data_IF_490370841963
#
_entry.id   IF_490370841963
#
_cell.length_a   1.000
_cell.length_b   1.000
_cell.length_c   1.000
_cell.angle_alpha   90.00
_cell.angle_beta   90.00
_cell.angle_gamma   90.00
#
_symmetry.space_group_name_H-M   'P 1'
#
loop_
_entity.id
_entity.type
_entity.pdbx_description
1 polymer ?
#
# COMPACT_ATOMS: atom_id res chain seq x y z
N UNK A 1 -2.78 -18.02 -0.23
CA UNK A 1 -1.32 -17.73 0.55
C UNK A 1 -1.78 -17.22 2.13
N UNK A 2 -0.86 -17.68 2.66
CA UNK A 2 -1.25 -16.81 4.41
C UNK A 2 -0.57 -15.76 4.85
N UNK A 3 -1.92 -15.31 5.20
CA UNK A 3 -1.95 -13.84 5.39
C UNK A 3 -0.72 -13.46 6.77
N UNK A 4 -0.11 -12.70 6.96
CA UNK A 4 0.61 -12.34 8.54
C UNK A 4 -0.13 -11.45 9.04
N UNK A 5 -0.92 -12.24 9.96
CA UNK A 5 -2.16 -11.81 10.48
C UNK A 5 -2.01 -11.83 12.20
N UNK A 6 -2.11 -10.63 12.93
CA UNK A 6 -2.25 -10.31 14.16
C UNK A 6 -3.34 -10.20 14.84
N UNK A 7 -3.27 -9.98 16.24
CA UNK A 7 -4.44 -9.54 16.80
C UNK A 7 -4.01 -9.23 18.23
N UNK A 8 -4.16 -8.13 18.19
CA UNK A 8 -4.20 -6.74 19.30
C UNK A 8 -4.86 -6.06 18.96
N UNK A 9 -4.96 -5.06 20.33
CA UNK A 9 -5.28 -3.64 20.15
C UNK A 9 -4.17 -2.56 20.30
N UNK A 10 -4.57 -1.88 19.28
CA UNK A 10 -3.59 -0.55 19.40
C UNK A 10 -4.28 1.19 19.58
N UNK A 11 -3.68 1.59 20.05
CA UNK A 11 -3.61 2.85 20.14
C UNK A 11 -3.37 4.06 18.94
N UNK A 12 -4.36 4.29 18.00
CA UNK A 12 -4.06 5.18 16.92
C UNK A 12 -4.54 6.80 17.38
N UNK A 13 -3.55 7.63 16.29
CA UNK A 13 -3.76 8.92 16.12
C UNK A 13 -4.20 9.20 14.82
N UNK A 14 -5.17 10.00 13.86
CA UNK A 14 -5.64 10.56 13.23
C UNK A 14 -4.31 11.25 12.51
N UNK A 15 -3.36 10.65 11.05
CA UNK A 15 -2.63 11.76 10.75
C UNK A 15 -3.30 11.21 9.21
N UNK A 16 -3.26 12.76 8.70
CA UNK A 16 -3.92 12.62 7.29
C UNK A 16 -2.65 13.51 6.31
N UNK A 17 -2.31 12.48 5.36
CA UNK A 17 -1.14 13.30 4.88
C UNK A 17 -1.76 12.58 2.92
N UNK A 18 -1.70 13.85 2.45
CA UNK A 18 -2.25 13.71 0.79
C UNK A 18 -0.71 13.03 0.19
N UNK A 19 -1.07 12.10 -0.74
CA UNK A 19 -0.09 11.16 -1.42
C UNK A 19 -0.08 12.82 -2.36
N UNK A 20 1.70 12.45 -3.05
CA UNK A 20 2.27 13.81 -3.70
C UNK A 20 3.72 13.25 -4.30
N UNK A 21 4.41 14.07 -4.99
CA UNK A 21 5.78 13.58 -5.87
C UNK A 21 6.61 12.88 -4.40
N UNK A 22 7.34 11.52 -4.86
CA UNK A 22 8.07 10.87 -4.18
C UNK A 22 8.80 11.86 -2.76
N UNK A 23 9.73 12.67 -3.55
CA UNK A 23 10.61 13.21 -2.45
C UNK A 23 9.67 14.08 -1.80
N UNK A 24 8.73 14.69 -2.08
CA UNK A 24 7.81 15.47 -0.80
C UNK A 24 7.27 15.06 -0.06
N UNK A 25 6.63 13.63 -0.63
CA UNK A 25 5.88 12.99 0.72
C UNK A 25 7.08 12.16 1.29
N UNK A 26 8.09 11.76 1.20
CA UNK A 26 8.84 10.94 2.11
C UNK A 26 9.26 11.91 3.10
N UNK A 27 9.50 13.53 2.84
CA UNK A 27 9.94 14.53 3.46
C UNK A 27 8.89 14.63 4.66
N UNK A 28 7.67 14.53 4.08
CA UNK A 28 6.96 14.69 5.56
C UNK A 28 6.65 12.85 6.27
N UNK A 29 6.75 12.33 5.78
CA UNK A 29 6.66 11.08 6.50
C UNK A 29 8.00 10.49 7.46
N UNK A 30 9.10 11.15 7.26
CA UNK A 30 10.59 11.47 8.16
C UNK A 30 10.12 12.31 9.57
N UNK A 31 9.25 13.39 9.27
CA UNK A 31 8.73 14.01 10.24
C UNK A 31 7.34 13.60 11.49
N UNK A 32 7.31 12.45 10.91
CA UNK A 32 6.21 11.29 11.68
C UNK A 32 6.66 11.09 13.23
N UNK A 33 5.91 11.42 13.89
CA UNK A 33 6.44 11.07 15.16
C UNK A 33 5.77 9.46 15.79
N UNK A 34 6.93 9.10 16.60
CA UNK A 34 6.95 7.31 16.22
C UNK A 34 5.46 7.38 17.52
N UNK A 35 4.60 6.70 16.56
CA UNK A 35 3.38 6.10 17.74
C UNK A 35 2.60 4.87 16.31
N UNK A 36 1.52 4.88 16.45
CA UNK A 36 0.28 4.28 15.54
C UNK A 36 -0.50 5.16 15.24
N UNK A 37 -0.67 5.29 14.10
CA UNK A 37 -1.36 6.23 13.14
C UNK A 37 -2.43 5.14 12.17
N UNK A 38 -3.87 6.26 12.33
CA UNK A 38 -4.96 5.85 11.28
C UNK A 38 -4.72 6.96 10.06
N UNK A 39 -4.51 6.49 9.18
CA UNK A 39 -3.93 6.93 7.89
C UNK A 39 -4.88 6.86 6.92
N UNK A 40 -6.09 5.88 6.49
CA UNK A 40 -6.80 5.96 5.82
C UNK A 40 -8.11 5.08 6.18
N UNK A 41 -9.23 5.31 5.95
CA UNK A 41 -10.45 4.87 6.06
C UNK A 41 -10.75 3.93 4.79
N UNK A 42 -11.38 2.57 5.08
CA UNK A 42 -12.06 1.40 4.08
C UNK A 42 -13.41 1.72 3.71
N UNK A 43 -13.65 1.77 2.74
CA UNK A 43 -15.84 1.55 2.67
C UNK A 43 -15.86 0.16 3.95
N UNK A 44 -15.59 -0.82 3.87
CA UNK A 44 -16.10 -2.21 4.45
C UNK A 44 -15.70 -1.92 6.20
N UNK A 45 -15.25 -0.98 6.22
CA UNK A 45 -14.62 -0.28 8.40
C UNK A 45 -13.59 -0.88 8.33
N UNK A 46 -12.90 -1.61 7.62
CA UNK A 46 -11.16 -1.76 7.99
C UNK A 46 -10.46 -0.12 8.02
N UNK A 47 -9.28 -0.16 8.37
CA UNK A 47 -8.37 0.93 8.18
C UNK A 47 -6.98 0.55 7.64
N UNK A 48 -6.33 1.43 7.16
CA UNK A 48 -4.75 1.46 6.10
C UNK A 48 -4.83 2.09 7.96
N UNK A 49 -3.94 1.32 8.66
CA UNK A 49 -2.90 1.80 9.82
C UNK A 49 -1.10 2.17 9.56
N UNK A 50 -0.58 2.66 10.37
CA UNK A 50 1.03 2.94 9.83
C UNK A 50 1.26 2.67 11.47
N UNK A 51 2.47 2.10 11.80
CA UNK A 51 3.26 2.51 13.29
C UNK A 51 4.42 2.56 13.10
N UNK A 52 5.40 3.66 13.85
CA UNK A 52 6.67 4.06 13.82
C UNK A 52 7.37 4.22 14.88
N UNK A 53 8.56 3.75 14.85
CA UNK A 53 9.61 3.16 14.17
C UNK A 53 8.76 1.85 12.99
N UNK A 54 9.42 1.70 12.34
CA UNK A 54 9.58 0.19 11.36
C UNK A 54 10.40 -0.14 12.44
N UNK A 55 10.98 -1.65 11.77
CA UNK A 55 11.55 -2.84 12.36
C UNK A 55 12.98 -3.12 11.28
N UNK A 56 13.01 -2.34 9.88
CA UNK A 56 13.83 -2.88 9.03
C UNK A 56 15.10 -2.37 10.24
N UNK A 57 15.57 -3.49 9.40
CA UNK A 57 17.64 -3.79 9.54
C UNK A 57 18.11 -3.42 8.39
N UNK A 58 18.92 -2.85 7.61
CA UNK A 58 19.60 -2.63 6.66
C UNK A 58 21.21 -2.75 6.75
N UNK A 59 21.71 -3.25 6.36
CA UNK A 59 23.21 -3.56 6.30
C UNK A 59 23.94 -3.28 8.34
N UNK A 60 23.03 -3.59 9.10
CA UNK A 60 23.71 -3.75 10.25
C UNK A 60 23.03 -1.87 11.03
N UNK A 61 22.60 -1.19 10.35
CA UNK A 61 21.76 -0.14 10.44
C UNK A 61 20.26 -0.32 10.65
N UNK A 62 19.91 0.19 11.93
CA UNK A 62 18.18 0.13 11.96
C UNK A 62 17.74 1.51 11.20
N UNK A 63 17.06 1.38 10.27
CA UNK A 63 16.29 2.41 9.56
C UNK A 63 15.24 2.95 10.59
N UNK A 64 15.15 4.24 11.47
CA UNK A 64 14.53 4.27 12.47
C UNK A 64 13.21 5.11 11.65
N UNK A 65 13.68 5.42 10.58
CA UNK A 65 12.19 6.80 10.20
C UNK A 65 11.47 5.86 8.99
N UNK A 66 11.59 4.39 9.76
CA UNK A 66 10.53 3.88 8.37
C UNK A 66 9.44 3.57 9.44
N UNK A 67 8.56 2.73 8.55
CA UNK A 67 7.11 2.36 9.55
C UNK A 67 6.42 1.31 8.90
N UNK A 68 5.87 0.31 9.77
CA UNK A 68 5.14 -0.69 9.31
C UNK A 68 3.88 -0.04 8.75
N UNK A 69 2.94 -0.94 7.79
CA UNK A 69 1.71 -0.62 7.09
C UNK A 69 0.62 -1.76 7.19
N UNK A 70 0.10 -1.28 8.18
CA UNK A 70 -1.28 -2.59 8.01
C UNK A 70 -2.61 -2.30 7.80
N UNK A 71 -3.58 -3.33 7.28
CA UNK A 71 -4.87 -3.37 7.28
C UNK A 71 -5.38 -4.07 8.42
N UNK A 72 -6.29 -2.87 9.42
CA UNK A 72 -6.83 -3.26 10.54
C UNK A 72 -7.81 -2.94 10.31
N UNK A 73 -8.39 -4.13 11.52
CA UNK A 73 -9.90 -4.62 11.11
C UNK A 73 -10.45 -4.20 12.48
N UNK A 74 -11.34 -3.50 13.12
CA UNK A 74 -11.40 -2.63 14.20
C UNK A 74 -12.39 -3.98 14.71
N UNK A 75 -13.19 -4.76 14.30
CA UNK A 75 -14.26 -5.74 14.93
C UNK A 75 -13.80 -7.04 15.84
N UNK A 76 -11.92 -7.38 15.20
CA UNK A 76 -11.83 -8.66 15.58
C UNK A 76 -10.78 -8.34 16.23
N UNK A 77 -10.04 -7.07 16.15
CA UNK A 77 -8.80 -6.10 16.24
C UNK A 77 -7.40 -7.10 15.62
N UNK A 78 -7.71 -7.66 14.27
CA UNK A 78 -7.14 -8.06 13.17
C UNK A 78 -6.32 -7.25 12.62
N UNK A 79 -5.02 -7.46 12.63
CA UNK A 79 -3.68 -6.70 11.99
C UNK A 79 -3.00 -7.81 11.29
N UNK A 80 -3.48 -7.35 9.66
CA UNK A 80 -2.62 -7.78 8.60
C UNK A 80 -1.51 -6.56 8.09
N UNK A 81 -0.41 -7.15 8.56
CA UNK A 81 0.81 -6.87 8.27
C UNK A 81 0.92 -6.96 6.13
N UNK A 82 0.14 -6.30 5.71
CA UNK A 82 0.35 -6.35 4.04
C UNK A 82 1.66 -6.00 3.67
N UNK A 83 1.49 -6.59 2.40
CA UNK A 83 3.19 -6.58 1.45
C UNK A 83 2.93 -6.83 0.23
N UNK A 84 4.32 -6.45 -0.42
CA UNK A 84 4.49 -6.16 -1.69
C UNK A 84 3.62 -7.67 -2.40
N UNK A 85 4.59 -8.58 -1.98
CA UNK A 85 4.27 -9.70 -2.29
C UNK A 85 2.23 -10.20 -2.20
N UNK A 86 1.91 -9.70 -1.02
CA UNK A 86 0.41 -9.63 -0.66
C UNK A 86 -0.60 -9.09 -2.20
N UNK A 87 -0.13 -7.95 -2.35
CA UNK A 87 -0.80 -7.11 -3.73
C UNK A 87 -0.43 -7.70 -4.39
N UNK A 88 0.60 -7.99 -5.06
CA UNK A 88 1.29 -8.90 -6.36
C UNK A 88 0.31 -10.14 -6.49
N UNK A 89 0.57 -10.94 -5.39
CA UNK A 89 -0.22 -12.31 -5.78
C UNK A 89 -1.86 -11.68 -6.36
N UNK A 90 -2.87 -10.73 -5.08
CA UNK A 90 -3.80 -10.40 -5.22
C UNK A 90 -3.91 -10.09 -6.92
N UNK A 91 -2.94 -9.31 -7.27
CA UNK A 91 -3.44 -8.75 -8.98
C UNK A 91 -3.10 -10.02 -9.89
N UNK A 92 -2.23 -10.70 -9.09
CA UNK A 92 -1.95 -11.89 -10.18
C UNK A 92 -3.73 -13.05 -10.15
N UNK A 93 -4.27 -12.91 -8.90
CA UNK A 93 -5.56 -13.69 -8.88
C UNK A 93 -6.72 -13.59 -9.94
N UNK A 94 -6.64 -11.61 -9.69
CA UNK A 94 -7.66 -11.23 -10.19
C UNK A 94 -7.13 -11.26 -11.72
N UNK A 95 -6.01 -11.08 -12.54
CA UNK A 95 -5.66 -10.99 -13.87
C UNK A 95 -6.35 -12.54 -14.00
N UNK A 96 -6.00 -13.95 -13.57
CA UNK A 96 -6.69 -14.88 -13.82
C UNK A 96 -8.12 -14.82 -14.25
N UNK A 97 -9.04 -14.09 -13.11
CA UNK A 97 -10.95 -13.86 -13.61
C UNK A 97 -11.00 -12.91 -14.55
N UNK A 98 -10.28 -11.40 -14.58
CA UNK A 98 -10.49 -10.44 -15.54
C UNK A 98 -9.93 -9.87 -15.85
N UNK A 99 -8.68 -9.60 -16.98
CA UNK A 99 -7.68 -9.25 -17.64
C UNK A 99 -8.20 -7.66 -17.69
N UNK A 100 -9.11 -7.30 -18.39
CA UNK A 100 -9.14 -5.59 -18.76
C UNK A 100 -9.46 -5.03 -16.84
N UNK A 101 -10.66 -5.41 -16.33
CA UNK A 101 -10.34 -4.94 -14.82
C UNK A 101 -8.97 -5.30 -13.98
N UNK A 102 -8.17 -5.93 -14.26
CA UNK A 102 -7.24 -6.06 -13.47
C UNK A 102 -6.36 -4.85 -14.52
N UNK A 103 -6.16 -4.57 -15.74
CA UNK A 103 -5.46 -3.48 -15.79
C UNK A 103 -5.91 -2.51 -15.53
N UNK A 104 -7.15 -1.92 -15.60
CA UNK A 104 -7.17 -0.93 -15.05
C UNK A 104 -7.42 -0.89 -13.44
N UNK A 105 -6.75 -1.33 -12.69
CA UNK A 105 -6.72 -1.66 -11.08
C UNK A 105 -4.99 -1.12 -11.30
N UNK A 106 -4.28 -2.23 -12.02
CA UNK A 106 -2.77 -1.96 -12.17
C UNK A 106 -2.49 -0.18 -12.90
N UNK A 107 -3.26 0.09 -13.76
CA UNK A 107 -3.29 1.80 -14.26
C UNK A 107 -3.66 2.87 -13.20
N UNK A 108 -4.57 2.22 -12.37
CA UNK A 108 -5.33 3.13 -11.08
C UNK A 108 -4.13 3.28 -10.07
N UNK A 109 -3.17 2.04 -9.75
CA UNK A 109 -1.95 1.89 -8.72
C UNK A 109 -0.89 2.72 -9.82
N UNK A 110 -0.67 3.14 -11.41
CA UNK A 110 0.34 3.48 -11.68
C UNK A 110 0.49 5.50 -11.33
N UNK A 111 -1.17 5.64 -11.43
CA UNK A 111 -1.82 6.87 -10.82
C UNK A 111 -1.00 7.03 -9.48
N UNK A 112 -1.52 6.04 -8.75
CA UNK A 112 -0.86 6.51 -7.10
C UNK A 112 0.85 6.07 -7.54
N UNK A 113 1.36 5.59 -7.70
CA UNK A 113 2.44 5.47 -8.05
C UNK A 113 3.47 6.71 -8.27
N UNK A 114 2.49 7.70 -9.24
CA UNK A 114 3.15 9.11 -10.16
C UNK A 114 1.96 10.32 -8.34
N UNK A 115 2.13 10.04 -7.12
CA UNK A 115 2.05 10.96 -6.35
C UNK A 115 0.08 10.87 -6.13
N UNK A 116 -0.95 10.76 -7.23
CA UNK A 116 -2.15 10.98 -7.03
C UNK A 116 -2.38 10.16 -6.25
N UNK A 117 -3.69 10.85 -5.31
CA UNK A 117 -4.53 10.52 -3.91
C UNK A 117 -5.03 9.75 -4.52
N UNK A 118 -5.13 8.12 -3.63
CA UNK A 118 -5.89 7.11 -3.81
C UNK A 118 -7.71 7.35 -3.98
N UNK A 119 -8.06 8.07 -2.93
CA UNK A 119 -9.13 8.78 -3.13
C UNK A 119 -9.83 9.32 -4.86
N UNK A 120 -8.89 9.97 -4.83
CA UNK A 120 -9.44 11.20 -5.90
C UNK A 120 -9.38 10.41 -7.62
N UNK A 121 -8.00 8.88 -7.18
CA UNK A 121 -7.97 7.45 -8.32
C UNK A 121 -9.77 7.29 -8.50
N UNK A 122 -9.88 6.60 -7.30
CA UNK A 122 -11.16 6.10 -7.00
C UNK A 122 -12.46 6.70 -7.46
N UNK A 123 -12.36 7.66 -6.92
CA UNK A 123 -13.26 8.88 -8.01
C UNK A 123 -13.79 8.90 -9.43
N UNK A 124 -12.77 8.99 -10.03
CA UNK A 124 -12.72 9.17 -11.46
C UNK A 124 -12.37 8.10 -12.33
N UNK A 125 -12.38 7.13 -11.73
CA UNK A 125 -12.16 5.32 -12.39
C UNK A 125 -13.23 4.38 -11.76
N UNK A 126 -14.01 4.22 -12.33
CA UNK A 126 -15.01 2.73 -12.25
C UNK A 126 -13.83 1.69 -12.00
N UNK A 127 -13.45 1.17 -10.85
CA UNK A 127 -12.85 -0.18 -10.18
C UNK A 127 -13.86 -1.13 -9.82
N UNK A 128 -13.96 -2.43 -10.80
CA UNK A 128 -14.83 -3.54 -10.11
C UNK A 128 -13.92 -4.29 -9.00
N UNK A 129 -15.01 -5.02 -7.74
CA UNK A 129 -14.29 -5.67 -7.23
C UNK A 129 -14.14 -7.30 -7.14
N UNK A 130 -13.21 -7.49 -8.00
CA UNK A 130 -13.02 -8.93 -7.87
C UNK A 130 -13.01 -9.95 -7.24
N UNK A 131 -12.17 -10.96 -6.96
CA UNK A 131 -11.81 -12.13 -5.96
C UNK A 131 -10.08 -11.75 -5.71
N UNK A 132 -10.49 -11.46 -4.39
CA UNK A 132 -9.67 -11.26 -3.36
C UNK A 132 -9.81 -9.62 -2.55
N UNK A 133 -8.49 -9.04 -2.48
CA UNK A 133 -9.07 -7.78 -1.60
C UNK A 133 -9.61 -6.83 -2.88
N UNK A 134 -10.53 -5.46 -2.83
CA UNK A 134 -11.25 -4.61 -3.02
C UNK A 134 -9.89 -3.56 -3.53
N UNK A 135 -9.69 -3.23 -4.97
CA UNK A 135 -8.92 -2.36 -5.16
C UNK A 135 -8.40 -1.18 -4.57
N UNK A 136 -9.43 -0.93 -3.82
CA UNK A 136 -9.61 0.61 -2.56
C UNK A 136 -8.72 0.20 -1.30
N UNK A 137 -8.51 -0.83 -1.55
CA UNK A 137 -7.64 -1.53 0.06
C UNK A 137 -5.89 -1.68 -0.68
N UNK A 138 -6.27 -2.30 -2.42
CA UNK A 138 -4.71 -2.50 -2.93
C UNK A 138 -4.26 -0.66 -2.82
N UNK A 139 -5.07 0.25 -3.73
CA UNK A 139 -4.44 1.71 -3.84
C UNK A 139 -3.97 2.41 -3.03
N UNK A 140 -5.05 2.08 -1.51
CA UNK A 140 -4.73 2.79 -0.16
C UNK A 140 -3.85 2.08 0.44
N UNK A 141 -3.18 0.86 0.88
CA UNK A 141 -2.41 0.13 0.96
C UNK A 141 -0.89 1.04 0.22
N UNK A 142 -0.44 0.47 -0.59
CA UNK A 142 0.53 0.92 -1.46
C UNK A 142 1.05 2.57 -1.70
N UNK A 143 0.18 3.53 -1.34
CA UNK A 143 0.55 4.82 -0.89
C UNK A 143 1.69 4.85 -0.10
N UNK A 144 1.01 4.12 1.23
CA UNK A 144 1.93 3.77 2.33
C UNK A 144 3.40 3.38 2.09
N UNK A 145 3.15 1.92 1.26
CA UNK A 145 4.32 1.26 1.35
C UNK A 145 5.12 1.75 0.25
N UNK A 146 4.69 2.51 -0.64
CA UNK A 146 5.80 3.11 -1.62
C UNK A 146 6.41 4.21 -0.68
N UNK A 147 5.77 4.61 0.23
CA UNK A 147 5.79 5.93 1.26
C UNK A 147 7.01 5.28 1.87
N UNK A 148 6.58 4.08 2.87
CA UNK A 148 7.57 3.13 3.58
C UNK A 148 9.23 2.91 2.72
N UNK A 149 9.05 2.63 1.58
CA UNK A 149 10.59 2.43 0.62
C UNK A 149 10.88 3.67 0.48
N UNK A 150 10.44 4.51 0.26
CA UNK A 150 11.07 6.04 0.25
C UNK A 150 11.46 6.21 1.06
N UNK A 151 11.28 6.06 2.58
CA UNK A 151 11.95 6.42 3.86
C UNK A 151 13.62 5.32 3.76
N UNK A 152 13.44 4.10 3.63
CA UNK A 152 13.90 3.17 3.65
C UNK A 152 15.03 3.11 2.32
N UNK A 153 14.76 3.61 0.86
CA UNK A 153 15.50 3.47 -0.03
C UNK A 153 15.22 5.30 -0.98
N UNK A 154 16.09 6.50 -0.13
CA UNK A 154 15.90 7.78 -1.03
C UNK A 154 15.99 7.93 -2.57
N UNK A 155 16.45 7.08 -3.17
CA UNK A 155 16.31 7.59 -4.72
C UNK A 155 15.21 6.46 -5.28
N UNK A 156 14.39 5.90 -4.67
CA UNK A 156 13.12 5.14 -5.24
C UNK A 156 13.17 3.75 -5.65
N UNK A 157 14.25 3.34 -5.47
CA UNK A 157 14.69 1.78 -5.69
C UNK A 157 13.67 0.79 -5.13
N UNK A 158 13.40 1.10 -4.05
CA UNK A 158 12.21 -0.12 -3.78
C UNK A 158 10.89 -0.31 -4.57
N UNK A 159 10.37 1.10 -3.92
CA UNK A 159 9.23 1.50 -4.70
C UNK A 159 9.21 0.58 -6.46
N UNK A 160 10.22 1.36 -7.08
CA UNK A 160 10.32 1.30 -8.49
C UNK A 160 10.51 -0.65 -8.95
N UNK A 161 11.12 -1.21 -7.84
CA UNK A 161 11.43 -2.06 -7.68
C UNK A 161 10.14 -3.62 -7.73
N UNK A 162 9.11 -3.04 -7.58
CA UNK A 162 7.71 -3.30 -6.80
C UNK A 162 7.08 -3.14 -8.01
N UNK A 163 6.89 -1.84 -8.74
CA UNK A 163 6.39 -1.51 -9.77
C UNK A 163 6.44 -1.84 -10.89
N UNK A 164 7.93 -1.75 -11.30
CA UNK A 164 8.35 -2.81 -12.42
C UNK A 164 7.85 -4.20 -12.23
N UNK A 165 7.90 -5.28 -11.28
CA UNK A 165 7.11 -6.76 -11.22
C UNK A 165 5.56 -5.95 -11.68
N UNK A 166 4.42 -5.17 -11.47
CA UNK A 166 2.98 -4.89 -11.48
C UNK A 166 3.28 -4.62 -13.30
N UNK A 167 4.18 -3.68 -13.95
CA UNK A 167 4.13 -3.44 -14.93
C UNK A 167 4.48 -4.63 -15.87
N UNK A 168 5.19 -5.31 -15.63
CA UNK A 168 5.42 -6.96 -16.11
C UNK A 168 4.20 -7.46 -16.67
N UNK A 169 3.37 -7.51 -15.10
CA UNK A 169 2.45 -8.43 -15.39
C UNK A 169 1.18 -8.03 -15.44
N UNK A 170 1.00 -6.62 -15.92
CA UNK A 170 0.14 -5.59 -17.03
C UNK A 170 0.61 -5.68 -18.32
N UNK A 171 1.53 -6.10 -18.96
CA UNK A 171 1.95 -6.31 -20.09
C UNK A 171 1.45 -8.03 -20.69
N UNK A 172 1.91 -8.60 -19.71
CA UNK A 172 1.53 -10.35 -19.96
C UNK A 172 -0.39 -10.28 -20.17
N UNK A 173 -1.00 -9.39 -19.30
CA UNK A 173 -2.27 -9.67 -19.33
C UNK A 173 -2.90 -9.14 -20.52
N UNK A 174 -1.90 -7.97 -21.43
CA UNK A 174 -2.33 -7.50 -22.37
C UNK A 174 -2.28 -8.11 -23.44
N UNK A 175 -1.33 -9.23 -23.67
CA UNK A 175 -0.32 -10.26 -24.78
C UNK A 175 -1.39 -11.64 -24.83
N UNK A 176 -2.04 -11.49 -23.64
CA UNK A 176 -3.23 -13.21 -23.63
C UNK A 176 -4.29 -12.38 -24.08
#
# INVERSE_FOLDING_TARGET
MKKNLYTHEIELKNLKIRNRPREEFRKLLEKVMYRGYEVEQLADGRKIVITKPGGKFVYGKVKREDFMVWVYNPIDSTLWLISHKDIYSDLEEKGKVNHEETIKTIDALKEVFNGKEPDDVLKTTSLISLRGEPPEVLLKAYKWIWGQEDCNYPEGEGREMSMKRIRELRERLRGD
#
